data_IF_284842052215
#
_entry.id   IF_284842052215
#
_cell.length_a   1.000
_cell.length_b   1.000
_cell.length_c   1.000
_cell.angle_alpha   90.00
_cell.angle_beta   90.00
_cell.angle_gamma   90.00
#
_symmetry.space_group_name_H-M   'P 1'
#
loop_
_entity.id
_entity.type
_entity.pdbx_description
1 polymer ?
#
# COMPACT_ATOMS: atom_id res chain seq x y z
N UNK A 1 -5.92 -24.23 0.39
CA UNK A 1 -7.51 -23.65 -0.39
C UNK A 1 -8.82 -25.46 0.24
N UNK A 2 -10.16 -24.80 0.47
CA UNK A 2 -10.66 -26.03 0.30
C UNK A 2 -11.50 -26.43 1.90
N UNK A 3 -11.18 -25.62 3.01
CA UNK A 3 -11.49 -25.73 4.18
C UNK A 3 -12.99 -25.42 4.00
N UNK A 4 -13.68 -26.00 4.88
CA UNK A 4 -15.23 -25.59 5.10
C UNK A 4 -16.33 -24.84 4.01
N UNK A 5 -15.81 -25.63 2.95
CA UNK A 5 -16.55 -26.00 1.37
C UNK A 5 -18.03 -26.17 1.64
N UNK A 6 -18.40 -26.87 2.87
CA UNK A 6 -19.71 -27.47 3.02
C UNK A 6 -20.81 -25.95 3.84
N UNK A 7 -19.74 -25.60 4.75
CA UNK A 7 -20.47 -23.59 5.19
C UNK A 7 -20.71 -22.90 4.35
N UNK A 8 -21.83 -22.18 4.85
CA UNK A 8 -22.16 -20.98 4.16
C UNK A 8 -20.88 -19.98 4.29
N UNK A 9 -20.40 -19.34 3.37
CA UNK A 9 -19.39 -18.40 3.36
C UNK A 9 -19.13 -17.56 4.81
N UNK A 10 -20.42 -16.88 5.16
CA UNK A 10 -20.44 -15.93 6.10
C UNK A 10 -19.98 -16.90 7.25
N UNK A 11 -20.59 -18.43 7.86
CA UNK A 11 -20.24 -19.09 8.47
C UNK A 11 -18.74 -19.53 8.88
N UNK A 12 -17.82 -19.66 7.83
CA UNK A 12 -16.39 -20.14 7.50
C UNK A 12 -15.58 -18.85 8.63
N UNK A 13 -14.72 -19.36 9.08
CA UNK A 13 -13.38 -19.19 10.05
C UNK A 13 -12.32 -19.02 9.17
N UNK A 14 -11.83 -17.78 8.74
CA UNK A 14 -12.91 -16.25 8.97
C UNK A 14 -14.20 -16.26 7.42
N UNK A 15 -15.12 -15.32 7.71
CA UNK A 15 -15.47 -15.41 6.62
C UNK A 15 -14.76 -15.04 5.00
N UNK A 16 -15.69 -16.01 4.31
CA UNK A 16 -14.88 -15.80 2.90
C UNK A 16 -15.79 -16.08 1.80
N UNK A 17 -15.68 -15.28 0.70
CA UNK A 17 -16.74 -15.53 -0.40
C UNK A 17 -15.68 -15.63 -1.93
N UNK A 18 -15.73 -16.52 -2.84
CA UNK A 18 -15.17 -16.67 -3.98
C UNK A 18 -15.91 -15.37 -5.08
N UNK A 19 -15.02 -14.74 -5.39
CA UNK A 19 -15.56 -14.02 -6.82
C UNK A 19 -16.16 -14.97 -7.62
N UNK A 20 -17.24 -14.56 -8.10
CA UNK A 20 -18.16 -14.37 -9.35
C UNK A 20 -17.32 -15.29 -10.74
N UNK A 21 -17.57 -16.53 -10.81
CA UNK A 21 -16.83 -17.03 -11.79
C UNK A 21 -17.40 -15.51 -13.36
N UNK A 22 -16.11 -15.20 -13.89
CA UNK A 22 -15.71 -14.41 -15.29
C UNK A 22 -16.30 -13.18 -14.77
N UNK A 23 -16.39 -12.62 -13.29
CA UNK A 23 -16.75 -11.35 -12.91
C UNK A 23 -15.32 -10.30 -12.87
N UNK A 24 -15.67 -9.01 -12.83
CA UNK A 24 -14.47 -7.85 -13.05
C UNK A 24 -13.66 -8.65 -11.87
N UNK A 25 -14.02 -8.89 -10.51
CA UNK A 25 -13.31 -9.47 -9.39
C UNK A 25 -12.48 -10.45 -9.57
N UNK A 26 -13.12 -11.70 -9.96
CA UNK A 26 -12.03 -13.13 -10.77
C UNK A 26 -11.05 -12.66 -11.95
N UNK A 27 -11.34 -11.74 -12.92
CA UNK A 27 -10.60 -11.56 -13.61
C UNK A 27 -8.83 -10.87 -12.67
N UNK A 28 -9.52 -9.74 -11.43
CA UNK A 28 -8.53 -9.51 -10.40
C UNK A 28 -7.72 -9.92 -9.66
N UNK A 29 -8.64 -11.34 -9.21
CA UNK A 29 -7.89 -12.12 -8.54
C UNK A 29 -6.68 -13.41 -9.22
N UNK A 30 -7.05 -13.24 -10.55
CA UNK A 30 -6.10 -14.21 -11.55
C UNK A 30 -5.10 -12.91 -11.84
N UNK A 31 -5.11 -12.76 -12.18
CA UNK A 31 -4.20 -11.17 -12.52
C UNK A 31 -3.26 -11.32 -11.40
N UNK A 32 -3.78 -10.91 -10.06
CA UNK A 32 -2.95 -10.73 -8.50
C UNK A 32 -1.96 -12.31 -8.40
N UNK A 33 -2.94 -13.18 -8.49
CA UNK A 33 -1.90 -14.56 -8.11
C UNK A 33 -1.00 -14.36 -9.27
N UNK A 34 -1.15 -14.29 -10.54
CA UNK A 34 0.28 -13.81 -11.18
C UNK A 34 1.40 -13.05 -11.08
N UNK A 35 1.06 -11.68 -10.11
CA UNK A 35 1.74 -11.06 -10.03
C UNK A 35 2.55 -11.49 -8.24
N UNK A 36 2.06 -12.49 -7.98
CA UNK A 36 2.99 -13.35 -6.77
C UNK A 36 4.31 -14.07 -7.04
N UNK A 37 4.46 -14.50 -8.57
CA UNK A 37 5.31 -15.64 -8.76
C UNK A 37 6.24 -15.15 -9.95
N UNK A 38 5.76 -13.52 -10.35
CA UNK A 38 6.42 -13.15 -11.77
C UNK A 38 8.02 -12.84 -11.23
N UNK A 39 8.69 -13.27 -11.82
CA UNK A 39 9.97 -12.32 -11.13
C UNK A 39 10.64 -10.82 -12.10
N UNK A 40 10.30 -10.93 -13.33
CA UNK A 40 10.46 -9.75 -14.16
C UNK A 40 9.81 -8.75 -13.48
N UNK A 41 9.96 -7.58 -12.90
CA UNK A 41 9.35 -6.44 -12.48
C UNK A 41 8.52 -5.92 -13.48
N UNK A 42 9.00 -5.75 -15.11
CA UNK A 42 8.91 -4.80 -15.97
C UNK A 42 7.13 -6.24 -16.37
N UNK A 43 7.48 -7.06 -16.33
CA UNK A 43 5.85 -8.38 -16.45
C UNK A 43 5.27 -7.71 -15.55
N UNK A 44 5.64 -7.90 -14.35
CA UNK A 44 4.82 -7.73 -13.14
C UNK A 44 3.95 -6.85 -13.21
N UNK A 45 5.01 -5.34 -13.63
CA UNK A 45 4.10 -4.08 -13.54
C UNK A 45 3.26 -3.84 -14.93
N UNK A 46 3.15 -4.71 -15.37
CA UNK A 46 2.05 -4.71 -16.53
C UNK A 46 0.82 -5.67 -16.18
N UNK A 47 1.09 -6.54 -15.57
CA UNK A 47 -0.06 -6.80 -14.80
C UNK A 47 -0.72 -5.87 -13.68
N UNK A 48 -0.13 -5.39 -13.40
CA UNK A 48 -0.50 -3.90 -12.56
C UNK A 48 -1.86 -3.06 -13.45
N UNK A 49 -1.08 -2.75 -14.30
CA UNK A 49 -2.22 -2.03 -15.77
C UNK A 49 -2.70 -2.58 -15.85
N UNK A 50 -2.68 -4.08 -16.05
CA UNK A 50 -3.80 -4.69 -16.57
C UNK A 50 -5.22 -4.57 -15.27
N UNK A 51 -5.05 -4.71 -14.13
CA UNK A 51 -5.95 -4.46 -13.15
C UNK A 51 -6.30 -3.53 -12.75
N UNK A 52 -5.80 -2.06 -13.14
CA UNK A 52 -5.96 -1.03 -13.10
C UNK A 52 -6.74 -0.34 -14.28
N UNK A 53 -6.52 -1.33 -15.56
CA UNK A 53 -7.74 -1.24 -16.67
C UNK A 53 -8.52 -1.37 -16.34
N UNK A 54 -8.75 -2.65 -15.60
CA UNK A 54 -10.13 -3.89 -15.18
C UNK A 54 -11.12 -2.00 -14.00
N UNK A 55 -10.36 -2.14 -13.18
CA UNK A 55 -10.91 -0.82 -12.15
C UNK A 55 -11.33 0.43 -13.09
N UNK A 56 -10.69 0.30 -14.08
CA UNK A 56 -11.37 2.00 -15.22
C UNK A 56 -12.11 2.07 -16.04
N UNK A 57 -12.54 0.39 -16.22
CA UNK A 57 -13.52 -0.13 -17.29
C UNK A 57 -14.60 -0.85 -16.62
N UNK A 58 -14.42 -1.52 -15.93
CA UNK A 58 -15.65 -2.25 -15.16
C UNK A 58 -16.06 -1.51 -13.85
N UNK A 59 -15.38 -1.05 -13.39
CA UNK A 59 -15.07 -0.21 -11.95
C UNK A 59 -15.98 1.56 -11.82
N UNK A 60 -15.70 2.51 -10.67
CA UNK A 60 -15.44 1.72 -9.77
C UNK A 60 -15.53 0.98 -8.82
N UNK A 61 -15.15 0.07 -8.12
CA UNK A 61 -15.56 -0.67 -7.26
C UNK A 61 -15.52 -0.41 -5.75
N UNK A 62 -14.17 0.60 -5.68
CA UNK A 62 -14.51 1.62 -4.55
C UNK A 62 -13.27 2.79 -4.80
N UNK A 63 -13.76 4.06 -4.76
CA UNK A 63 -13.31 5.25 -5.23
C UNK A 63 -12.53 6.01 -3.80
N UNK A 64 -11.20 6.59 -4.29
CA UNK A 64 -10.62 7.38 -3.03
C UNK A 64 -11.10 8.93 -3.42
N UNK A 65 -11.67 9.31 -2.91
CA UNK A 65 -11.92 10.73 -2.85
C UNK A 65 -10.67 12.06 -2.53
N UNK A 66 -10.40 11.62 -1.70
CA UNK A 66 -8.93 12.50 -1.01
C UNK A 66 -7.72 11.66 -0.32
N UNK A 67 -6.33 11.63 -1.14
CA UNK A 67 -5.78 11.15 -0.33
C UNK A 67 -4.13 12.26 0.08
N UNK A 68 -3.10 11.47 -0.02
CA UNK A 68 -1.72 12.69 0.99
C UNK A 68 -2.04 13.91 1.43
N UNK A 69 -3.03 14.33 2.26
CA UNK A 69 -3.56 15.27 3.09
C UNK A 69 -2.16 15.59 3.68
N UNK A 70 -1.90 17.10 4.00
CA UNK A 70 -0.65 17.63 4.43
C UNK A 70 -0.84 17.10 6.11
N UNK A 71 0.14 16.45 6.59
CA UNK A 71 0.43 16.40 8.16
C UNK A 71 1.26 17.25 8.32
N UNK A 72 1.22 18.11 9.53
CA UNK A 72 2.67 18.47 10.07
C UNK A 72 3.39 17.54 10.52
N UNK A 73 4.64 17.53 10.77
CA UNK A 73 5.92 17.15 11.65
C UNK A 73 6.42 17.76 12.21
N UNK A 74 6.24 17.57 13.66
CA UNK A 74 7.14 18.30 14.38
C UNK A 74 8.84 17.25 14.70
N UNK A 75 9.91 18.46 14.98
CA UNK A 75 10.71 18.09 14.80
C UNK A 75 11.64 19.19 16.42
N UNK A 76 12.18 17.97 16.75
CA UNK A 76 12.97 18.81 18.24
C UNK A 76 14.14 19.67 17.70
N UNK A 77 14.52 20.67 17.96
CA UNK A 77 16.05 21.92 17.44
C UNK A 77 17.37 21.03 17.90
N UNK A 78 17.45 20.93 17.45
CA UNK A 78 18.87 20.11 17.30
C UNK A 78 18.89 18.64 16.81
N UNK A 79 17.75 17.97 16.61
CA UNK A 79 17.90 17.07 15.68
C UNK A 79 17.52 16.93 13.92
N UNK A 80 18.70 16.16 13.75
CA UNK A 80 19.12 16.49 12.22
C UNK A 80 18.80 15.41 11.27
N UNK A 81 19.31 15.21 10.14
CA UNK A 81 19.05 14.23 9.17
C UNK A 81 17.29 13.98 8.92
N UNK A 82 16.53 14.76 9.89
CA UNK A 82 15.27 14.17 9.16
C UNK A 82 14.70 14.80 8.30
N UNK A 83 13.71 14.25 7.14
CA UNK A 83 13.60 14.80 5.98
C UNK A 83 12.75 16.12 5.57
N UNK A 84 13.08 17.52 5.18
CA UNK A 84 12.02 18.22 5.39
C UNK A 84 10.96 18.01 4.20
N UNK A 85 10.07 18.55 3.75
CA UNK A 85 9.28 18.80 2.37
C UNK A 85 10.05 18.84 1.30
N UNK A 86 10.46 19.76 1.02
CA UNK A 86 11.64 20.34 -0.28
C UNK A 86 13.00 19.00 -0.49
N UNK A 87 13.19 18.00 0.75
CA UNK A 87 14.37 17.07 0.75
C UNK A 87 13.51 15.71 -0.19
N UNK A 88 12.38 15.80 -0.55
CA UNK A 88 11.34 14.53 -0.89
C UNK A 88 10.41 15.57 -2.16
N UNK A 89 10.83 13.85 -3.51
CA UNK A 89 10.12 14.14 -4.48
C UNK A 89 8.79 15.05 -4.61
N UNK A 90 7.72 14.30 -3.59
CA UNK A 90 6.54 14.85 -3.54
C UNK A 90 5.79 15.58 -2.01
N UNK A 91 7.00 15.86 -1.58
CA UNK A 91 6.73 16.71 -0.20
C UNK A 91 6.52 15.63 0.78
N UNK A 92 6.66 14.69 0.23
CA UNK A 92 6.72 13.26 1.21
C UNK A 92 5.69 12.46 1.42
N UNK A 93 5.33 11.18 1.81
CA UNK A 93 4.07 10.68 2.48
C UNK A 93 3.79 10.45 3.98
N UNK A 94 3.14 10.77 4.65
CA UNK A 94 3.46 11.20 5.81
C UNK A 94 1.42 10.89 6.34
N UNK A 95 0.40 10.75 5.56
CA UNK A 95 -0.35 9.96 6.25
C UNK A 95 -1.15 8.63 5.09
N UNK A 96 -0.42 8.10 4.57
CA UNK A 96 -0.91 6.76 3.69
C UNK A 96 -0.22 5.48 4.63
N UNK A 97 -1.46 4.74 4.77
CA UNK A 97 -1.21 3.32 5.72
C UNK A 97 -0.17 2.53 4.60
N UNK A 98 0.04 2.80 3.67
CA UNK A 98 0.84 1.85 2.71
C UNK A 98 2.43 2.06 3.69
N UNK A 99 2.75 2.37 4.30
CA UNK A 99 4.25 2.73 4.73
C UNK A 99 4.24 3.02 6.09
N UNK A 100 4.53 2.28 7.01
CA UNK A 100 4.96 3.39 8.13
C UNK A 100 5.78 4.33 8.38
N UNK A 101 5.30 5.92 8.39
CA UNK A 101 6.04 7.26 8.40
C UNK A 101 6.51 7.28 9.77
N UNK A 102 7.35 7.42 10.33
CA UNK A 102 8.46 7.74 9.71
C UNK A 102 9.82 6.79 9.23
N UNK A 103 9.24 5.50 9.37
CA UNK A 103 10.13 4.58 9.48
C UNK A 103 11.20 4.07 8.17
N UNK A 104 10.49 5.25 7.02
CA UNK A 104 10.94 4.98 5.68
C UNK A 104 11.71 6.04 5.23
N UNK A 105 11.67 7.31 6.33
CA UNK A 105 12.61 7.98 6.55
C UNK A 105 13.76 7.90 7.22
N UNK A 106 14.41 6.32 7.16
CA UNK A 106 15.75 5.70 7.97
C UNK A 106 16.17 6.57 9.49
N UNK A 107 14.94 6.49 10.24
CA UNK A 107 15.60 7.35 11.21
C UNK A 107 17.05 6.80 11.95
N UNK A 108 17.36 5.56 11.98
CA UNK A 108 18.35 5.54 12.55
C UNK A 108 19.56 6.03 12.19
N UNK A 109 19.24 7.00 11.18
CA UNK A 109 20.43 7.75 10.15
C UNK A 109 20.28 8.90 11.22
N UNK A 110 19.48 9.42 12.00
CA UNK A 110 19.11 10.63 12.75
C UNK A 110 20.04 11.04 13.68
N UNK A 111 20.07 11.99 14.09
CA UNK A 111 21.68 12.91 15.02
C UNK A 111 21.40 13.70 15.87
N UNK A 112 21.60 13.92 17.09
CA UNK A 112 21.74 15.16 17.67
C UNK A 112 23.03 15.78 17.59
N UNK A 113 22.78 17.24 17.18
CA UNK A 113 24.13 18.44 16.72
C UNK A 113 25.04 18.25 18.04
N UNK A 114 24.43 17.72 19.37
CA UNK A 114 24.99 17.51 20.41
C UNK A 114 24.47 16.26 21.65
N UNK A 115 25.08 15.10 20.74
CA UNK A 115 24.69 14.17 21.34
C UNK A 115 25.06 13.96 23.15
N UNK A 116 25.46 14.54 23.44
CA UNK A 116 26.04 14.77 25.26
C UNK A 116 25.02 14.98 25.95
N UNK A 117 23.72 16.36 25.19
CA UNK A 117 22.84 16.68 26.11
C UNK A 117 21.32 16.21 26.25
N UNK A 118 21.30 14.81 25.28
CA UNK A 118 19.95 14.17 25.13
C UNK A 118 20.04 12.84 24.99
#
# INVERSE_FOLDING_TARGET
EGAEADKDPYERTPPRVAPEPGSSIARLWDLYDQTKVEPDVNKRNKLVWDMMKIHVEDGPFFSGVAANTPRIVLVKKGLNNVPKRDDLALGGLVNPWIHPTPAVYDPETYYWDNPAAH
#
